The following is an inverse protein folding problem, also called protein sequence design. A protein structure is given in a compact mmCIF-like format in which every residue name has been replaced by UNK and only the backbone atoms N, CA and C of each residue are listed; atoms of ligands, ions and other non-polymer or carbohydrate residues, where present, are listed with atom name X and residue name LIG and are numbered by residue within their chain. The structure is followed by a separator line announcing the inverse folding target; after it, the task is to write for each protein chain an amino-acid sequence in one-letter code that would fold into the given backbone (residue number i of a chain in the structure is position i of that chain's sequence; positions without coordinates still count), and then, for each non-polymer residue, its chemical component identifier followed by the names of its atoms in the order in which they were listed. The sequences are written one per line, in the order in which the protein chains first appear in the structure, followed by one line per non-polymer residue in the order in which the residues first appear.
data_IF_603452958616
#
_entry.id   IF_603452958616
#
_cell.length_a   1.000
_cell.length_b   1.000
_cell.length_c   1.000
_cell.angle_alpha   90.00
_cell.angle_beta   90.00
_cell.angle_gamma   90.00
#
_symmetry.space_group_name_H-M   'P 1'
#
loop_
_entity.id
_entity.type
_entity.pdbx_description
1 polymer ?
#
# COMPACT_ATOMS: atom_id res chain seq x y z
N UNK A 1 -4.86 -15.02 7.62
CA UNK A 1 -5.17 -13.86 6.46
C UNK A 1 -3.67 -12.88 6.12
N UNK A 2 -3.55 -12.87 4.94
CA UNK A 2 -2.43 -11.50 4.85
C UNK A 2 -3.34 -10.36 4.34
N UNK A 3 -2.76 -9.59 5.15
CA UNK A 3 -3.74 -7.93 4.75
C UNK A 3 -2.65 -7.04 3.40
N UNK A 4 -2.92 -6.19 2.62
CA UNK A 4 -2.72 -5.31 1.92
C UNK A 4 -1.14 -4.89 2.38
N UNK A 5 -1.49 -4.74 3.88
CA UNK A 5 -0.15 -3.96 4.57
C UNK A 5 0.86 -4.92 4.58
N UNK A 6 0.56 -6.31 5.00
CA UNK A 6 2.24 -7.31 4.82
C UNK A 6 2.04 -7.77 3.57
N UNK A 7 1.34 -7.90 2.69
CA UNK A 7 1.71 -8.14 1.05
C UNK A 7 2.94 -6.90 0.78
N UNK A 8 2.51 -5.33 1.03
CA UNK A 8 3.49 -4.07 0.68
C UNK A 8 4.81 -4.32 0.98
N UNK A 9 4.67 -5.10 2.44
CA UNK A 9 6.09 -4.86 2.95
C UNK A 9 7.07 -5.76 2.28
N UNK A 10 6.92 -6.43 1.19
CA UNK A 10 8.13 -6.99 1.01
C UNK A 10 8.81 -5.94 -0.42
N UNK A 11 8.13 -4.54 -0.37
CA UNK A 11 8.59 -3.77 -1.23
C UNK A 11 9.75 -3.02 -0.45
N UNK A 12 9.32 -3.06 0.70
CA UNK A 12 10.31 -2.09 1.92
C UNK A 12 11.92 -2.15 1.20
N UNK A 13 12.46 -1.05 1.11
CA UNK A 13 14.16 -0.98 0.91
C UNK A 13 14.20 0.59 1.79
N UNK A 14 15.57 0.50 2.03
CA UNK A 14 16.14 1.38 3.07
C UNK A 14 16.65 2.83 1.68
N UNK A 15 16.59 2.67 0.64
CA UNK A 15 16.89 3.31 -0.80
C UNK A 15 15.82 3.02 -1.70
N UNK A 16 14.75 3.46 -1.95
CA UNK A 16 13.67 3.06 -2.78
C UNK A 16 13.89 3.38 -4.00
N UNK A 17 13.54 2.77 -5.68
CA UNK A 17 13.98 3.24 -6.52
C UNK A 17 13.11 3.37 -7.80
N UNK A 18 11.83 2.77 -6.64
CA UNK A 18 10.75 3.07 -8.17
C UNK A 18 9.48 3.91 -7.32
N UNK A 19 8.29 3.79 -7.06
CA UNK A 19 7.13 4.21 -6.86
C UNK A 19 6.57 2.97 -5.86
N UNK A 20 6.83 1.85 -6.19
CA UNK A 20 6.35 0.79 -5.53
C UNK A 20 7.14 0.61 -4.35
N UNK A 21 8.11 0.60 -3.95
CA UNK A 21 9.16 0.96 -2.56
C UNK A 21 8.99 2.50 -1.80
N UNK A 22 8.58 3.53 -2.75
CA UNK A 22 8.24 4.36 -1.86
C UNK A 22 6.99 4.75 -0.87
N UNK A 23 5.66 3.93 -1.88
CA UNK A 23 4.47 3.51 -1.37
C UNK A 23 4.86 2.59 -0.16
N UNK A 24 5.82 1.60 -0.37
CA UNK A 24 5.50 0.12 0.56
C UNK A 24 6.40 1.04 2.19
N UNK A 25 7.76 2.07 2.06
CA UNK A 25 8.15 2.62 2.99
C UNK A 25 7.13 3.76 3.70
N UNK A 26 6.55 4.29 2.34
CA UNK A 26 5.37 5.42 3.30
C UNK A 26 4.45 4.59 3.88
N UNK A 27 3.87 3.59 3.75
CA UNK A 27 2.92 2.89 4.68
C UNK A 27 3.51 2.15 5.53
N UNK A 28 4.63 1.74 5.71
CA UNK A 28 5.54 1.58 6.92
C UNK A 28 5.55 2.22 7.99
N UNK A 29 5.41 3.11 7.56
CA UNK A 29 6.55 4.70 8.01
C UNK A 29 4.76 5.30 8.74
N UNK A 30 3.72 4.70 7.97
CA UNK A 30 2.53 5.42 8.81
C UNK A 30 1.61 5.14 9.87
N UNK A 31 1.35 5.65 10.74
CA UNK A 31 1.09 4.43 12.38
C UNK A 31 -0.50 4.61 11.76
N UNK A 32 -1.09 5.58 11.57
CA UNK A 32 -2.16 5.53 11.24
C UNK A 32 -3.12 4.73 9.56
N UNK A 33 -2.25 4.03 9.21
CA UNK A 33 -2.59 3.40 8.16
C UNK A 33 -3.47 1.95 8.80
N UNK A 34 -4.53 1.58 8.27
CA UNK A 34 -5.29 0.20 8.22
C UNK A 34 -4.77 -0.67 7.79
N UNK A 35 -3.82 -1.30 8.46
CA UNK A 35 -2.79 -2.05 8.62
C UNK A 35 -3.93 -3.95 9.16
N UNK A 36 -4.41 -3.81 9.88
CA UNK A 36 -5.54 -5.14 9.32
C UNK A 36 -6.91 -5.09 8.58
N UNK A 37 -7.29 -4.09 7.64
CA UNK A 37 -8.00 -3.99 6.42
C UNK A 37 -7.88 -4.73 5.90
N UNK A 38 -8.54 -5.39 5.26
CA UNK A 38 -8.61 -6.32 3.69
C UNK A 38 -9.24 -5.32 2.96
N UNK A 39 -10.38 -4.93 3.20
CA UNK A 39 -11.34 -3.92 2.32
C UNK A 39 -10.60 -2.69 1.53
N UNK A 40 -11.15 -3.08 -0.04
CA UNK A 40 -10.74 -2.42 -0.90
C UNK A 40 -10.92 -1.06 -0.70
N UNK A 41 -11.92 -0.92 -0.57
CA UNK A 41 -12.93 0.74 -0.58
C UNK A 41 -12.34 1.25 0.87
N UNK A 42 -12.23 1.02 2.02
CA UNK A 42 -11.31 1.65 3.43
C UNK A 42 -10.30 1.77 3.07
N UNK A 43 -9.27 1.00 2.43
CA UNK A 43 -7.49 1.17 1.90
C UNK A 43 -7.78 2.69 1.01
N UNK A 44 -7.91 2.51 -0.26
CA UNK A 44 -8.60 3.22 -1.51
C UNK A 44 -8.93 4.51 -1.08
N UNK A 45 -9.96 4.63 0.20
CA UNK A 45 -10.46 5.84 0.51
C UNK A 45 -8.92 6.64 1.40
N UNK A 46 -8.58 5.73 2.21
CA UNK A 46 -7.37 6.53 3.05
C UNK A 46 -6.46 6.62 2.25
N UNK A 47 -6.21 5.87 1.13
CA UNK A 47 -4.79 6.22 0.26
C UNK A 47 -5.18 8.52 -0.99
N UNK A 48 -6.56 7.68 -1.45
CA UNK A 48 -6.86 8.87 -2.27
C UNK A 48 -7.33 10.10 -1.47
N UNK A 49 -7.67 9.71 -0.07
CA UNK A 49 -7.51 11.59 0.80
C UNK A 49 -6.43 11.55 1.60
N UNK A 50 -5.20 10.99 1.81
CA UNK A 50 -3.84 11.77 2.12
C UNK A 50 -3.00 11.74 1.49
N UNK A 51 -2.35 13.07 1.54
CA UNK A 51 -1.95 14.00 0.65
C UNK A 51 -0.69 13.14 0.51
N UNK A 52 -0.04 12.59 1.70
CA UNK A 52 1.16 11.76 1.03
C UNK A 52 0.74 10.42 0.46
N UNK A 53 0.13 10.44 -0.02
CA UNK A 53 0.10 9.01 -0.96
C UNK A 53 -0.88 9.60 -2.25
N UNK A 54 -1.45 10.60 -2.37
CA UNK A 54 -2.21 10.98 -3.39
C UNK A 54 -1.53 10.84 -5.23
N UNK A 55 -0.07 11.19 -5.08
CA UNK A 55 0.61 10.66 -6.14
C UNK A 55 1.00 9.44 -6.32
N UNK A 56 0.72 8.67 -5.61
CA UNK A 56 1.03 7.23 -5.52
C UNK A 56 -0.20 6.33 -5.65
N UNK A 57 -1.55 7.16 -5.34
CA UNK A 57 -2.74 6.22 -5.77
C UNK A 57 -2.86 5.24 -7.17
N UNK A 58 -2.14 5.95 -7.68
CA UNK A 58 -2.02 5.18 -9.66
C UNK A 58 -1.48 3.68 -9.01
N UNK A 59 -0.07 4.09 -8.23
CA UNK A 59 0.83 2.65 -7.84
C UNK A 59 -0.07 2.01 -7.18
N UNK A 60 -0.33 1.97 -5.80
CA UNK A 60 -1.44 1.77 -4.81
C UNK A 60 -2.17 0.54 -6.00
N UNK A 61 -3.04 1.02 -6.62
CA UNK A 61 -3.68 0.45 -7.67
C UNK A 61 -2.86 -0.92 -8.45
N UNK A 62 -2.69 -0.59 -9.07
CA UNK A 62 -1.14 -1.81 -9.57
C UNK A 62 -0.86 -2.90 -8.15
N UNK A 63 -0.44 -2.36 -7.21
CA UNK A 63 -0.04 -3.32 -6.33
C UNK A 63 -1.62 -3.87 -5.72
N UNK A 64 -2.42 -2.79 -5.92
CA UNK A 64 -3.67 -3.94 -5.22
C UNK A 64 -4.05 -5.05 -5.95
N UNK A 65 -4.05 -4.94 -7.37
CA UNK A 65 -4.27 -6.13 -8.05
C UNK A 65 -3.44 -7.39 -8.27
N UNK A 66 -1.72 -6.81 -7.80
CA UNK A 66 -0.74 -8.03 -7.83
C UNK A 66 -1.10 -8.67 -6.53
N UNK A 67 -1.84 -8.02 -5.30
CA UNK A 67 -2.16 -8.62 -4.23
C UNK A 67 -3.12 -9.42 -4.20
N UNK A 68 -4.69 -9.10 -5.24
CA UNK A 68 -5.53 -9.80 -5.63
C UNK A 68 -5.27 -11.43 -6.01
N UNK A 69 -3.75 -11.09 -7.32
CA UNK A 69 -3.49 -12.44 -7.42
C UNK A 69 -2.94 -13.51 -6.68
N UNK A 70 -2.46 -12.99 -5.24
CA UNK A 70 -1.52 -13.76 -4.20
C UNK A 70 -2.86 -14.15 -3.36
N UNK A 71 -3.52 -13.60 -3.04
CA UNK A 71 -4.61 -14.20 -1.71
C UNK A 71 -5.39 -14.77 -2.15
N UNK A 72 -5.74 -15.51 -3.58
CA UNK A 72 -6.87 -16.53 -4.19
C UNK A 72 -6.78 -17.58 -3.00
#
# INVERSE_FOLDING_TARGET
MRTFYHFVLKYREPAPRNNKETLANKIYEDNSFPRRSSDYNEISQYIETTDDYFSLAVVFDDLWEEYRTVIK
#
